data_IF_264906126758
#
_entry.id   IF_264906126758
#
_cell.length_a   1.000
_cell.length_b   1.000
_cell.length_c   1.000
_cell.angle_alpha   90.00
_cell.angle_beta   90.00
_cell.angle_gamma   90.00
#
_symmetry.space_group_name_H-M   'P 1'
#
loop_
_entity.id
_entity.type
_entity.pdbx_description
1 polymer ?
#
# COMPACT_ATOMS: atom_id res chain seq x y z
N UNK A 1 -23.72 23.76 17.72
CA UNK A 1 -24.34 22.61 16.22
C UNK A 1 -23.12 21.03 17.12
N UNK A 2 -24.07 20.56 17.40
CA UNK A 2 -23.52 19.07 17.65
C UNK A 2 -22.82 18.21 15.98
N UNK A 3 -22.00 18.06 16.18
CA UNK A 3 -21.17 17.63 15.19
C UNK A 3 -19.69 17.51 15.50
N UNK A 4 -18.85 16.68 15.26
CA UNK A 4 -17.61 16.13 15.14
C UNK A 4 -16.56 16.84 14.05
N UNK A 5 -17.04 16.71 13.15
CA UNK A 5 -16.76 17.61 12.28
C UNK A 5 -17.44 18.27 10.89
N UNK A 6 -17.60 19.13 10.42
CA UNK A 6 -18.40 20.09 9.42
C UNK A 6 -17.46 20.01 7.78
N UNK A 7 -18.29 19.55 7.04
CA UNK A 7 -17.47 19.91 5.69
C UNK A 7 -17.93 20.61 4.98
N UNK A 8 -18.26 21.31 4.03
CA UNK A 8 -18.26 22.69 2.82
C UNK A 8 -17.76 21.94 1.20
N UNK A 9 -18.88 22.40 0.62
CA UNK A 9 -19.00 21.69 -0.57
C UNK A 9 -18.48 20.23 -0.74
N UNK A 10 -18.45 19.47 -0.25
CA UNK A 10 -17.97 18.29 -0.54
C UNK A 10 -18.91 16.83 0.16
N UNK A 11 -19.32 15.82 -0.30
CA UNK A 11 -20.12 14.72 0.34
C UNK A 11 -18.66 14.45 1.83
N UNK A 12 -19.81 14.49 2.92
CA UNK A 12 -18.77 13.80 4.05
C UNK A 12 -17.80 12.37 3.82
N UNK A 13 -18.38 11.44 3.23
CA UNK A 13 -17.76 10.58 3.13
C UNK A 13 -16.51 10.69 2.35
N UNK A 14 -16.16 11.83 1.72
CA UNK A 14 -14.82 12.22 1.39
C UNK A 14 -13.84 12.72 2.23
N UNK A 15 -14.46 13.42 3.40
CA UNK A 15 -13.41 13.97 4.19
C UNK A 15 -13.35 13.42 5.85
N UNK A 16 -14.07 12.02 5.31
CA UNK A 16 -14.23 11.00 6.34
C UNK A 16 -12.71 10.32 6.62
N UNK A 17 -12.02 10.46 5.13
CA UNK A 17 -10.80 9.64 5.15
C UNK A 17 -9.84 10.76 5.16
N UNK A 18 -9.91 12.30 5.05
CA UNK A 18 -8.96 13.27 5.49
C UNK A 18 -8.33 13.81 4.18
N UNK A 19 -6.53 13.33 4.00
CA UNK A 19 -6.07 14.36 3.24
C UNK A 19 -6.11 13.54 2.25
N UNK A 20 -6.56 11.95 1.62
CA UNK A 20 -6.70 11.52 0.70
C UNK A 20 -7.36 12.43 -0.48
N UNK A 21 -8.22 13.59 -0.19
CA UNK A 21 -8.86 14.26 -0.87
C UNK A 21 -8.75 15.34 -0.92
N UNK A 22 -7.40 15.94 -0.39
CA UNK A 22 -7.25 17.72 -0.31
C UNK A 22 -7.96 18.47 0.64
N UNK A 23 -8.32 17.32 1.81
CA UNK A 23 -8.49 18.21 3.31
C UNK A 23 -7.34 18.16 4.10
N UNK A 24 -7.59 19.36 4.89
CA UNK A 24 -6.52 19.71 5.82
C UNK A 24 -6.97 18.82 7.01
N UNK A 25 -6.88 17.87 7.31
CA UNK A 25 -7.16 16.68 8.49
C UNK A 25 -6.10 15.22 7.81
N UNK A 26 -5.52 15.07 9.14
CA UNK A 26 -4.78 14.03 9.09
C UNK A 26 -5.36 12.64 8.48
N UNK A 27 -4.81 11.75 7.65
CA UNK A 27 -5.60 10.65 7.58
C UNK A 27 -6.12 9.49 8.31
N UNK A 28 -7.56 9.04 8.27
CA UNK A 28 -8.00 8.45 9.55
C UNK A 28 -8.71 7.30 8.68
N UNK A 29 -8.69 5.73 9.06
CA UNK A 29 -9.22 4.96 8.55
C UNK A 29 -10.38 4.29 9.71
N UNK A 30 -10.51 5.35 10.65
CA UNK A 30 -11.48 4.98 11.74
C UNK A 30 -12.22 6.68 12.17
N UNK A 31 -13.26 6.32 11.93
CA UNK A 31 -14.21 7.81 12.10
C UNK A 31 -14.53 7.57 13.93
N UNK A 32 -13.50 8.13 14.62
CA UNK A 32 -13.86 8.21 16.17
C UNK A 32 -15.58 8.90 16.45
N UNK A 33 -16.28 8.58 17.71
CA UNK A 33 -17.21 9.15 17.69
C UNK A 33 -17.34 10.53 18.51
N UNK A 34 -15.88 11.29 18.90
CA UNK A 34 -15.91 12.22 19.12
C UNK A 34 -16.54 12.22 20.76
N UNK A 35 -16.45 13.90 21.09
CA UNK A 35 -16.62 14.42 22.56
C UNK A 35 -18.36 13.49 22.85
N UNK A 36 -19.06 14.10 21.85
CA UNK A 36 -20.95 13.86 21.69
C UNK A 36 -20.62 12.47 21.70
N UNK A 37 -20.25 11.30 21.43
CA UNK A 37 -20.28 9.79 20.98
C UNK A 37 -19.49 9.41 22.78
N UNK A 38 -19.56 10.05 23.52
CA UNK A 38 -19.45 9.20 24.80
C UNK A 38 -17.90 8.33 24.93
N UNK A 39 -17.17 8.50 24.08
CA UNK A 39 -15.84 7.85 24.54
C UNK A 39 -15.15 8.39 25.16
N UNK A 40 -14.66 7.05 25.53
CA UNK A 40 -13.55 7.25 26.98
C UNK A 40 -12.36 7.35 25.97
N UNK A 41 -11.40 8.25 26.76
CA UNK A 41 -9.86 9.23 26.38
C UNK A 41 -8.73 7.90 26.85
N UNK A 42 -7.94 7.49 26.24
CA UNK A 42 -6.80 6.24 26.78
C UNK A 42 -5.53 6.75 27.23
N UNK A 43 -5.72 8.04 26.94
CA UNK A 43 -4.35 8.93 27.44
C UNK A 43 -4.24 10.15 28.57
N UNK A 44 -3.21 10.84 28.98
CA UNK A 44 -3.32 11.59 29.91
C UNK A 44 -4.66 13.04 29.72
N UNK A 45 -5.45 13.31 30.49
CA UNK A 45 -6.26 14.08 30.59
C UNK A 45 -5.67 15.45 30.83
N UNK A 46 -6.04 16.51 30.05
CA UNK A 46 -5.58 17.82 30.29
C UNK A 46 -6.54 18.80 29.74
N UNK A 47 -6.64 19.99 29.42
CA UNK A 47 -7.57 21.23 28.81
C UNK A 47 -8.05 20.47 27.24
N UNK A 48 -6.85 19.96 26.70
CA UNK A 48 -7.01 19.72 25.35
C UNK A 48 -8.40 18.61 25.25
N UNK A 49 -8.34 17.58 26.38
CA UNK A 49 -9.45 16.63 25.77
C UNK A 49 -10.91 17.15 26.99
N UNK A 50 -10.97 18.30 27.25
CA UNK A 50 -12.34 18.64 27.97
C UNK A 50 -12.66 19.81 26.97
N UNK A 51 -11.86 20.25 25.54
CA UNK A 51 -12.18 20.68 24.64
C UNK A 51 -13.62 20.14 23.34
N UNK A 52 -14.34 20.39 23.21
CA UNK A 52 -15.36 19.84 22.58
C UNK A 52 -14.79 20.40 20.94
N UNK A 53 -13.31 20.18 20.26
CA UNK A 53 -13.02 20.61 19.20
C UNK A 53 -13.85 20.17 18.37
N UNK A 54 -14.00 20.78 17.42
CA UNK A 54 -14.75 20.77 16.48
C UNK A 54 -13.69 21.53 14.62
N UNK A 55 -13.68 20.51 13.83
CA UNK A 55 -12.68 20.27 13.10
C UNK A 55 -13.96 20.90 11.60
N UNK A 56 -13.68 22.60 11.17
CA UNK A 56 -14.07 22.95 9.75
C UNK A 56 -13.36 22.52 9.02
N UNK A 57 -13.42 21.94 7.63
CA UNK A 57 -12.52 21.45 6.72
C UNK A 57 -13.04 22.48 5.30
N UNK A 58 -12.47 22.59 5.02
CA UNK A 58 -12.44 23.32 3.34
C UNK A 58 -11.80 22.36 2.07
N UNK A 59 -12.12 22.51 1.18
CA UNK A 59 -11.29 21.66 0.11
C UNK A 59 -10.54 23.11 -0.21
N UNK A 60 -9.10 22.40 0.09
CA UNK A 60 -8.11 23.03 -0.55
C UNK A 60 -8.05 24.02 -1.86
N UNK A 61 -7.57 22.68 -2.73
CA UNK A 61 -7.78 22.82 -4.11
C UNK A 61 -8.22 21.96 -4.79
N UNK A 62 -8.45 22.31 -5.82
CA UNK A 62 -9.33 20.83 -7.03
C UNK A 62 -8.64 19.98 -7.73
N UNK A 63 -8.62 18.54 -6.83
CA UNK A 63 -7.76 17.59 -7.22
C UNK A 63 -8.29 17.19 -8.88
N UNK A 64 -7.44 17.75 -9.80
CA UNK A 64 -7.59 17.60 -11.05
C UNK A 64 -8.00 16.53 -11.98
N UNK A 65 -6.93 15.55 -10.87
CA UNK A 65 -6.44 14.00 -11.57
C UNK A 65 -5.78 13.05 -10.05
N UNK A 66 -6.33 12.36 -10.34
CA UNK A 66 -6.46 10.55 -10.17
C UNK A 66 -5.40 9.45 -10.44
N UNK A 67 -3.95 9.35 -9.97
CA UNK A 67 -3.55 8.27 -11.04
C UNK A 67 -3.88 7.09 -10.35
N UNK A 68 -4.47 6.42 -11.28
CA UNK A 68 -5.04 4.93 -10.93
C UNK A 68 -4.01 3.99 -11.36
N UNK A 69 -3.43 2.44 -10.95
CA UNK A 69 -2.38 1.59 -12.05
C UNK A 69 -2.79 1.37 -13.20
N UNK A 70 -1.96 1.60 -14.47
CA UNK A 70 -2.34 1.34 -15.75
C UNK A 70 -3.29 0.54 -16.39
N UNK A 71 -2.50 -0.71 -15.03
CA UNK A 71 -3.74 -1.60 -15.60
C UNK A 71 -4.01 -2.66 -14.26
N UNK A 72 -4.93 -3.17 -14.33
CA UNK A 72 -5.68 -3.96 -13.24
C UNK A 72 -6.00 -5.08 -13.99
N UNK A 73 -5.93 -6.16 -13.52
CA UNK A 73 -6.64 -7.52 -13.60
C UNK A 73 -7.42 -8.11 -12.62
N UNK A 74 -8.40 -8.41 -13.39
CA UNK A 74 -9.53 -9.01 -12.33
C UNK A 74 -9.90 -9.96 -12.67
N UNK A 75 -9.86 -11.17 -12.48
CA UNK A 75 -10.30 -12.60 -12.65
C UNK A 75 -9.15 -13.87 -12.53
N UNK A 76 -10.24 -14.60 -11.69
CA UNK A 76 -9.36 -15.78 -11.55
C UNK A 76 -8.79 -16.67 -12.85
N UNK A 77 -7.59 -16.83 -12.59
CA UNK A 77 -6.56 -17.29 -13.42
C UNK A 77 -6.20 -15.95 -14.82
N UNK A 78 -6.09 -14.86 -14.60
CA UNK A 78 -5.26 -13.59 -14.94
C UNK A 78 -4.66 -13.40 -14.80
N UNK A 79 -3.45 -14.33 -13.76
CA UNK A 79 -2.34 -13.54 -13.65
C UNK A 79 -1.79 -14.69 -14.81
N UNK A 80 -1.41 -15.58 -15.33
CA UNK A 80 -0.62 -15.76 -16.39
C UNK A 80 -0.55 -15.20 -18.23
N UNK A 81 -1.88 -14.33 -17.75
CA UNK A 81 -1.77 -13.40 -18.82
C UNK A 81 -0.70 -12.06 -18.96
N UNK A 82 -0.94 -11.23 -17.17
CA UNK A 82 -0.08 -10.59 -16.99
C UNK A 82 1.23 -10.81 -17.22
N UNK A 83 1.86 -12.01 -16.19
CA UNK A 83 3.12 -12.44 -16.62
C UNK A 83 3.43 -12.26 -17.97
N UNK A 84 2.58 -12.87 -18.28
CA UNK A 84 2.93 -12.77 -20.38
C UNK A 84 3.42 -11.99 -20.58
N UNK A 85 2.62 -10.60 -20.52
CA UNK A 85 2.69 -8.86 -20.76
C UNK A 85 3.90 -8.42 -20.40
N UNK A 86 4.56 -8.97 -19.26
CA UNK A 86 5.47 -8.34 -18.67
C UNK A 86 6.97 -8.84 -19.98
N UNK A 87 6.89 -9.83 -20.59
CA UNK A 87 7.84 -10.35 -21.63
C UNK A 87 7.26 -9.54 -22.76
N UNK A 88 6.30 -9.98 -23.25
CA UNK A 88 5.78 -9.45 -24.32
C UNK A 88 5.57 -8.16 -24.84
N UNK A 89 5.39 -7.17 -23.77
CA UNK A 89 5.05 -5.85 -23.99
C UNK A 89 5.83 -5.14 -23.28
N UNK A 90 6.34 -5.54 -22.24
CA UNK A 90 7.87 -4.65 -21.86
C UNK A 90 8.96 -5.14 -21.63
N UNK A 91 9.40 -6.26 -22.06
CA UNK A 91 10.34 -6.95 -22.65
C UNK A 91 11.44 -7.01 -21.00
N UNK A 92 10.87 -6.96 -19.86
CA UNK A 92 11.36 -7.20 -18.98
C UNK A 92 12.44 -8.05 -19.10
N UNK A 93 13.66 -8.66 -18.37
CA UNK A 93 14.47 -9.14 -18.13
C UNK A 93 14.52 -10.49 -16.78
N UNK A 94 14.75 -9.22 -15.98
CA UNK A 94 14.92 -9.99 -14.29
C UNK A 94 14.01 -9.22 -13.41
N UNK A 95 13.29 -10.30 -13.00
CA UNK A 95 12.22 -10.15 -12.03
C UNK A 95 12.55 -10.60 -10.87
N UNK A 96 12.16 -9.53 -9.73
CA UNK A 96 12.49 -9.98 -8.04
C UNK A 96 11.36 -10.09 -7.19
N UNK A 97 11.13 -11.03 -7.00
CA UNK A 97 9.42 -11.69 -6.43
C UNK A 97 9.67 -11.17 -4.74
N UNK A 98 8.91 -10.57 -4.53
CA UNK A 98 8.77 -10.15 -3.42
C UNK A 98 7.45 -10.65 -2.36
N UNK A 99 7.56 -11.60 -1.07
CA UNK A 99 6.69 -12.42 -0.75
C UNK A 99 6.90 -12.91 0.92
N UNK A 100 5.98 -13.04 1.34
CA UNK A 100 6.02 -13.15 2.81
C UNK A 100 6.44 -14.50 3.11
N UNK A 101 7.37 -15.08 3.90
CA UNK A 101 7.79 -16.39 4.25
C UNK A 101 6.65 -18.04 4.05
N UNK A 102 5.54 -17.60 4.92
CA UNK A 102 4.45 -18.34 4.64
C UNK A 102 4.03 -18.48 3.02
N UNK A 103 3.36 -17.81 2.39
CA UNK A 103 3.05 -17.86 0.77
C UNK A 103 4.06 -18.69 0.19
N UNK A 104 6.05 -18.16 0.39
CA UNK A 104 6.80 -19.07 0.02
C UNK A 104 6.85 -20.38 0.28
N UNK A 105 6.65 -20.94 1.49
CA UNK A 105 7.02 -22.35 2.08
C UNK A 105 5.45 -23.12 1.44
N UNK A 106 4.34 -22.53 1.08
CA UNK A 106 2.69 -23.08 0.77
C UNK A 106 3.32 -23.31 -0.98
N UNK A 107 4.32 -22.60 -1.34
CA UNK A 107 4.39 -22.88 -2.92
C UNK A 107 3.63 -21.73 -3.90
N UNK A 108 3.16 -21.14 -3.34
CA UNK A 108 2.36 -20.18 -3.73
C UNK A 108 2.61 -19.22 -4.87
N UNK A 109 3.95 -19.09 -4.89
CA UNK A 109 4.74 -18.09 -6.04
C UNK A 109 5.14 -19.05 -7.08
N UNK A 110 5.50 -20.68 -6.83
CA UNK A 110 6.09 -21.44 -7.76
C UNK A 110 5.76 -21.52 -9.59
N UNK A 111 4.20 -21.20 -9.41
CA UNK A 111 3.44 -21.03 -10.83
C UNK A 111 4.13 -19.55 -11.73
N UNK A 112 4.40 -18.81 -10.73
CA UNK A 112 4.37 -17.77 -11.20
C UNK A 112 6.07 -17.68 -11.44
N UNK A 113 6.85 -17.92 -10.50
CA UNK A 113 8.18 -17.82 -10.74
C UNK A 113 8.44 -19.01 -12.50
N UNK A 114 8.44 -20.28 -12.11
CA UNK A 114 8.33 -21.41 -13.38
C UNK A 114 7.67 -20.04 -14.41
N UNK A 115 6.47 -19.89 -14.33
CA UNK A 115 5.90 -19.10 -15.79
C UNK A 115 6.79 -17.67 -15.90
N UNK A 116 7.90 -17.01 -15.68
CA UNK A 116 8.66 -16.07 -15.57
C UNK A 116 10.14 -16.73 -15.80
N UNK A 117 10.49 -17.42 -16.02
CA UNK A 117 11.46 -18.64 -16.02
C UNK A 117 11.27 -19.15 -17.27
N UNK A 118 9.92 -19.65 -17.69
CA UNK A 118 9.86 -20.71 -19.25
C UNK A 118 9.35 -19.41 -19.78
N UNK A 119 9.28 -18.12 -19.65
CA UNK A 119 9.29 -16.99 -20.81
C UNK A 119 10.82 -16.46 -20.95
N UNK A 120 11.72 -17.04 -20.39
CA UNK A 120 13.05 -16.24 -20.72
C UNK A 120 13.67 -14.92 -19.79
N UNK A 121 12.67 -15.50 -18.47
CA UNK A 121 12.73 -13.81 -17.35
C UNK A 121 13.37 -14.53 -16.23
N UNK A 122 14.53 -13.86 -15.27
CA UNK A 122 15.78 -14.19 -14.41
C UNK A 122 14.49 -14.11 -13.35
N UNK A 123 15.06 -15.03 -12.36
CA UNK A 123 13.65 -14.29 -10.88
C UNK A 123 15.13 -14.53 -9.85
N UNK A 124 14.99 -13.68 -8.61
CA UNK A 124 15.12 -13.63 -7.82
C UNK A 124 14.60 -13.46 -6.55
N UNK A 125 14.13 -14.11 -5.38
CA UNK A 125 13.12 -14.09 -4.41
C UNK A 125 14.06 -13.65 -3.36
N UNK A 126 12.68 -12.86 -2.56
CA UNK A 126 13.30 -12.48 -1.30
C UNK A 126 11.62 -12.74 -0.31
N UNK A 127 11.67 -13.20 0.92
CA UNK A 127 10.22 -13.81 1.42
C UNK A 127 10.92 -13.55 2.96
N UNK A 128 11.52 -12.82 3.32
CA UNK A 128 11.81 -12.40 4.61
C UNK A 128 11.22 -11.87 5.45
N UNK A 129 9.50 -11.46 5.40
CA UNK A 129 8.63 -10.04 5.75
C UNK A 129 8.06 -10.85 6.59
N UNK A 130 8.03 -10.00 7.84
CA UNK A 130 6.73 -10.37 8.82
C UNK A 130 5.83 -9.86 8.68
N UNK A 131 4.67 -10.16 9.38
CA UNK A 131 3.13 -8.79 9.32
C UNK A 131 4.04 -7.81 10.15
N UNK A 132 3.13 -6.58 10.12
CA UNK A 132 3.46 -5.17 9.77
C UNK A 132 5.39 -5.15 10.07
N UNK A 133 5.98 -4.81 8.76
CA UNK A 133 7.26 -5.04 8.33
C UNK A 133 7.90 -3.83 8.59
N UNK A 134 8.89 -3.62 9.22
CA UNK A 134 9.82 -2.53 9.40
C UNK A 134 10.70 -2.22 8.31
N UNK A 135 11.28 -1.19 8.30
CA UNK A 135 11.91 -0.66 7.13
C UNK A 135 13.41 -1.77 7.31
N UNK A 136 13.67 -1.93 8.57
CA UNK A 136 14.87 -3.21 8.93
C UNK A 136 14.48 -4.41 7.77
N UNK A 137 13.20 -4.46 7.64
CA UNK A 137 13.08 -6.16 6.79
C UNK A 137 13.18 -5.92 5.10
N UNK A 138 12.56 -4.29 5.09
CA UNK A 138 12.86 -4.04 4.03
C UNK A 138 14.39 -3.68 3.52
N UNK A 139 15.62 -3.29 4.40
CA UNK A 139 16.66 -3.18 4.39
C UNK A 139 17.55 -4.50 4.11
N UNK A 140 16.77 -5.79 4.64
CA UNK A 140 17.47 -6.83 4.47
C UNK A 140 17.60 -7.25 3.07
N UNK A 141 16.62 -7.15 2.56
CA UNK A 141 16.30 -7.68 1.10
C UNK A 141 17.48 -7.13 -0.09
N UNK A 142 17.55 -5.51 0.23
CA UNK A 142 18.50 -4.44 -0.65
C UNK A 142 19.41 -5.07 -1.03
N UNK A 143 20.32 -5.90 -0.33
CA UNK A 143 22.01 -6.41 -0.78
C UNK A 143 21.52 -7.34 -1.82
N UNK A 144 20.56 -8.26 -1.66
CA UNK A 144 20.40 -8.97 -3.03
C UNK A 144 19.40 -8.53 -4.38
N UNK A 145 19.06 -7.20 -3.74
CA UNK A 145 17.88 -6.85 -4.80
C UNK A 145 19.17 -6.25 -5.63
N UNK A 146 20.34 -5.35 -5.26
CA UNK A 146 21.32 -4.62 -5.65
C UNK A 146 22.17 -5.54 -6.71
N UNK A 147 22.90 -6.74 -5.64
CA UNK A 147 23.50 -8.01 -6.76
C UNK A 147 22.63 -7.84 -7.97
N UNK A 148 21.35 -8.53 -8.27
CA UNK A 148 20.42 -8.93 -8.85
C UNK A 148 19.88 -8.09 -10.15
N UNK A 149 19.98 -6.66 -9.83
CA UNK A 149 19.78 -5.49 -10.26
C UNK A 149 18.57 -5.62 -11.44
N UNK A 150 17.42 -5.74 -10.67
CA UNK A 150 16.04 -6.33 -11.27
C UNK A 150 15.34 -4.96 -12.33
N UNK A 151 15.08 -5.58 -13.28
CA UNK A 151 14.30 -4.21 -14.14
C UNK A 151 12.59 -4.64 -13.87
N UNK A 152 11.90 -5.28 -13.15
CA UNK A 152 10.61 -5.05 -12.70
C UNK A 152 10.25 -6.17 -10.72
N UNK A 153 9.83 -5.76 -10.30
CA UNK A 153 9.56 -6.04 -8.79
C UNK A 153 7.95 -6.57 -8.53
N UNK A 154 8.00 -8.03 -8.10
CA UNK A 154 6.95 -8.58 -8.20
C UNK A 154 6.29 -8.71 -7.08
N UNK A 155 5.37 -8.30 -6.54
CA UNK A 155 4.96 -8.16 -4.82
C UNK A 155 3.75 -9.65 -5.02
N UNK A 156 3.97 -10.36 -4.26
CA UNK A 156 2.78 -11.47 -4.10
C UNK A 156 2.24 -11.64 -2.49
N UNK A 157 1.51 -11.33 -2.37
CA UNK A 157 0.60 -11.21 -0.65
C UNK A 157 0.16 -10.22 -0.92
N UNK A 158 -0.67 -9.72 0.63
CA UNK A 158 -0.97 -8.58 1.10
C UNK A 158 -0.56 -7.68 1.04
N UNK A 159 -0.99 -6.89 2.08
CA UNK A 159 -0.27 -5.71 2.28
C UNK A 159 1.24 -5.56 2.64
N UNK A 160 1.24 -6.21 3.82
CA UNK A 160 2.49 -6.26 4.06
C UNK A 160 3.60 -6.60 3.22
N UNK A 161 3.57 -7.52 2.39
CA UNK A 161 4.45 -7.79 0.92
C UNK A 161 4.30 -6.35 0.24
N UNK A 162 2.84 -6.15 -0.20
CA UNK A 162 3.38 -4.83 -1.45
C UNK A 162 3.72 -3.80 -1.18
N UNK A 163 3.82 -3.45 0.42
CA UNK A 163 4.52 -2.19 1.01
C UNK A 163 5.89 -2.62 1.38
N UNK A 164 6.44 -3.23 1.61
CA UNK A 164 7.82 -4.09 1.71
C UNK A 164 8.55 -3.65 0.08
N UNK A 165 7.46 -4.09 -1.17
CA UNK A 165 8.09 -3.83 -1.82
C UNK A 165 8.19 -2.78 -2.64
N UNK A 166 7.09 -1.97 -2.33
CA UNK A 166 7.19 -0.27 -2.20
C UNK A 166 8.61 0.43 -1.63
N UNK A 167 8.57 -0.13 -0.32
CA UNK A 167 9.96 0.53 0.78
C UNK A 167 11.11 0.18 -0.21
N UNK A 168 11.06 -1.18 -0.21
CA UNK A 168 12.23 -1.71 -1.42
C UNK A 168 13.02 -0.94 -2.62
N UNK A 169 11.69 -0.97 -3.28
CA UNK A 169 11.75 0.00 -4.51
C UNK A 169 12.74 1.34 -4.14
N UNK A 170 11.58 2.27 -3.01
CA UNK A 170 11.87 3.67 -3.38
C UNK A 170 14.06 4.10 -2.58
N UNK A 171 14.27 2.75 -1.42
CA UNK A 171 15.49 2.04 -1.34
C UNK A 171 16.65 1.97 -2.34
N UNK A 172 15.78 1.43 -3.55
CA UNK A 172 16.66 0.73 -4.94
C UNK A 172 17.45 1.57 -6.07
N UNK A 173 16.08 2.55 -6.10
CA UNK A 173 16.47 4.00 -6.68
C UNK A 173 17.23 5.18 -6.30
#
# INVERSE_FOLDING_TARGET
MKAGRVIINQPTSFAGIGDLYNFDIAPSLTLGPGAVGHSAYMGNTNYEQLLDIKVLTMRKENMLWLQLPKKVYFKTGCTPVALREMKEVYDFKRAFIITDSTLYQLGACDAIINQLRDSGIETAEFFDIRVDPQIQDAMKGLPKMHEFQPDVIIAVGGGSAIDTAKIMWIMYE
#
